data_IF_110010968128
#
_entry.id   IF_110010968128
#
_cell.length_a   1.000
_cell.length_b   1.000
_cell.length_c   1.000
_cell.angle_alpha   90.00
_cell.angle_beta   90.00
_cell.angle_gamma   90.00
#
_symmetry.space_group_name_H-M   'P 1'
#
loop_
_entity.id
_entity.type
_entity.pdbx_description
1 polymer ?
#
# COMPACT_ATOMS: atom_id res chain seq x y z
N UNK A 1 10.77 3.43 -4.75
CA UNK A 1 9.51 4.49 -3.77
C UNK A 1 10.01 5.53 -3.53
N UNK A 2 8.30 5.99 -3.66
CA UNK A 2 7.95 7.15 -3.01
C UNK A 2 7.23 7.56 -1.79
N UNK A 3 7.80 8.61 -0.67
CA UNK A 3 6.72 9.11 0.27
C UNK A 3 6.51 10.64 0.76
N UNK A 4 5.51 10.86 0.35
CA UNK A 4 5.16 11.94 0.39
C UNK A 4 3.74 12.88 0.88
N UNK A 5 3.47 14.04 0.79
CA UNK A 5 2.29 14.20 0.88
C UNK A 5 1.28 14.06 0.16
N UNK A 6 0.16 14.20 0.21
CA UNK A 6 -1.13 14.33 -0.40
C UNK A 6 -0.99 15.47 -1.55
N UNK A 7 -0.48 17.06 -0.77
CA UNK A 7 -0.62 18.13 -1.33
C UNK A 7 0.20 18.03 -2.85
N UNK A 8 1.06 17.36 -2.40
CA UNK A 8 2.56 17.00 -3.34
C UNK A 8 2.46 16.00 -4.30
N UNK A 9 1.36 15.72 -4.45
CA UNK A 9 1.20 13.97 -5.61
C UNK A 9 1.51 14.43 -7.00
N UNK A 10 0.94 15.85 -7.17
CA UNK A 10 1.31 16.09 -8.81
C UNK A 10 2.70 16.46 -9.40
N UNK A 11 3.85 16.14 -8.20
CA UNK A 11 5.55 16.47 -8.30
C UNK A 11 5.62 14.74 -9.46
N UNK A 12 4.89 14.25 -9.00
CA UNK A 12 5.30 12.89 -9.13
C UNK A 12 4.66 12.43 -10.89
N UNK A 13 4.12 13.16 -11.75
CA UNK A 13 3.38 13.04 -12.81
C UNK A 13 4.52 12.44 -14.20
N UNK A 14 3.99 11.85 -14.87
CA UNK A 14 4.46 11.89 -15.80
C UNK A 14 6.06 10.34 -15.83
N UNK A 15 5.66 9.59 -14.73
CA UNK A 15 6.20 8.59 -14.06
C UNK A 15 5.80 7.14 -15.26
N UNK A 16 4.63 6.94 -15.17
CA UNK A 16 3.66 6.14 -16.13
C UNK A 16 2.10 6.33 -15.97
N UNK A 17 1.72 6.91 -17.31
CA UNK A 17 0.40 7.15 -17.31
C UNK A 17 -0.55 6.35 -16.55
N UNK A 18 -0.39 5.16 -16.06
CA UNK A 18 -1.74 4.61 -14.89
C UNK A 18 -1.17 5.11 -13.48
N UNK A 19 -0.14 5.46 -13.13
CA UNK A 19 0.36 6.17 -11.94
C UNK A 19 -0.29 7.74 -12.00
N UNK A 20 -0.51 8.41 -12.97
CA UNK A 20 -1.05 9.54 -13.23
C UNK A 20 -2.19 9.45 -13.09
N UNK A 21 -2.87 8.64 -13.81
CA UNK A 21 -4.37 8.21 -13.43
C UNK A 21 -4.78 7.90 -12.11
N UNK A 22 -3.91 7.23 -11.07
CA UNK A 22 -3.99 7.39 -9.80
C UNK A 22 -3.93 8.09 -9.28
N UNK A 23 -2.85 9.26 -9.28
CA UNK A 23 -2.70 10.48 -8.33
C UNK A 23 -4.31 11.21 -8.82
N UNK A 24 -4.33 11.29 -9.74
CA UNK A 24 -5.63 11.95 -10.34
C UNK A 24 -6.69 11.81 -9.05
N UNK A 25 -6.83 10.38 -8.75
CA UNK A 25 -8.16 10.02 -8.18
C UNK A 25 -7.49 10.10 -6.48
N UNK A 26 -6.60 10.07 -5.94
CA UNK A 26 -5.64 10.76 -5.10
C UNK A 26 -6.86 11.63 -4.21
N UNK A 27 -8.02 11.66 -3.73
CA UNK A 27 -9.19 12.72 -3.84
C UNK A 27 -9.80 12.01 -2.36
N UNK A 28 -10.32 13.02 -1.96
CA UNK A 28 -11.42 12.56 -0.86
C UNK A 28 -13.00 12.09 -1.17
N UNK A 29 -13.13 12.58 -2.19
CA UNK A 29 -14.53 12.22 -2.82
C UNK A 29 -14.47 10.67 -3.33
N UNK A 30 -13.01 10.55 -4.21
CA UNK A 30 -13.09 8.86 -4.52
C UNK A 30 -12.82 8.18 -3.22
N UNK A 31 -12.05 8.47 -2.22
CA UNK A 31 -12.38 7.72 -0.70
C UNK A 31 -13.74 7.12 -0.05
N UNK A 32 -14.01 8.16 -0.39
CA UNK A 32 -15.55 8.18 0.32
C UNK A 32 -16.43 7.31 -0.47
N UNK A 33 -16.28 7.11 -1.81
CA UNK A 33 -16.35 6.29 -3.05
C UNK A 33 -15.91 5.16 -2.96
N UNK A 34 -15.02 4.72 -2.44
CA UNK A 34 -14.07 3.00 -2.15
C UNK A 34 -15.02 2.62 -0.60
N UNK A 35 -15.19 3.52 0.14
CA UNK A 35 -15.92 3.44 1.65
C UNK A 35 -17.19 2.61 1.25
N UNK A 36 -18.01 2.97 0.39
CA UNK A 36 -19.75 3.17 -0.58
C UNK A 36 -19.32 1.40 -0.61
N UNK A 37 -18.56 1.40 -1.21
CA UNK A 37 -18.09 -0.07 -1.74
C UNK A 37 -18.23 -1.25 -1.11
N UNK A 38 -18.43 -1.32 0.55
CA UNK A 38 -17.99 -1.92 1.83
C UNK A 38 -18.80 -3.20 1.98
N UNK A 39 -20.18 -2.85 0.93
CA UNK A 39 -21.04 -3.93 1.56
C UNK A 39 -21.18 -5.43 0.82
N UNK A 40 -21.11 -6.98 1.97
CA UNK A 40 -20.81 -8.30 1.28
C UNK A 40 -20.12 -8.92 2.00
N UNK A 41 -20.57 -10.29 2.29
CA UNK A 41 -19.22 -11.12 3.23
C UNK A 41 -18.65 -12.00 2.03
N UNK A 42 -18.15 -10.96 1.29
CA UNK A 42 -17.15 -11.42 0.24
C UNK A 42 -15.93 -11.75 1.03
N UNK A 43 -14.93 -12.81 0.23
CA UNK A 43 -13.95 -13.39 0.95
C UNK A 43 -12.85 -12.44 0.35
N UNK A 44 -12.99 -11.69 -0.04
CA UNK A 44 -11.70 -10.16 -0.33
C UNK A 44 -12.69 -8.87 -0.14
N UNK A 45 -12.04 -7.72 -0.09
CA UNK A 45 -12.44 -6.41 0.35
C UNK A 45 -13.26 -6.23 -0.82
N UNK A 46 -13.93 -5.84 -1.62
CA UNK A 46 -14.83 -5.16 -2.83
C UNK A 46 -13.59 -4.17 -3.65
N UNK A 47 -13.41 -4.23 -4.85
CA UNK A 47 -12.11 -3.36 -5.46
C UNK A 47 -13.23 -2.45 -6.50
N UNK A 48 -13.09 -1.18 -6.64
CA UNK A 48 -12.99 -0.33 -7.79
C UNK A 48 -12.16 -0.65 -8.47
N UNK A 49 -12.63 -1.28 -10.00
CA UNK A 49 -12.18 -1.66 -11.32
C UNK A 49 -11.84 0.23 -11.88
N UNK A 50 -10.54 0.46 -12.15
CA UNK A 50 -10.30 1.37 -13.17
C UNK A 50 -9.82 1.38 -14.45
N UNK A 51 -9.12 0.37 -14.63
CA UNK A 51 -9.38 -0.22 -16.29
C UNK A 51 -8.92 -1.74 -15.69
N UNK A 52 -9.75 -2.35 -15.49
CA UNK A 52 -9.97 -3.79 -15.09
C UNK A 52 -8.68 -4.32 -13.98
N UNK A 53 -8.01 -5.36 -14.35
CA UNK A 53 -6.45 -5.69 -13.73
C UNK A 53 -5.95 -5.37 -13.90
N UNK A 54 -5.35 -3.99 -14.63
CA UNK A 54 -4.04 -3.10 -15.09
C UNK A 54 -4.59 -2.18 -13.89
N UNK A 55 -5.30 -1.42 -13.45
CA UNK A 55 -5.96 -0.23 -12.75
C UNK A 55 -6.79 0.13 -11.63
N UNK A 56 -6.39 -0.83 -10.38
CA UNK A 56 -7.97 -0.87 -9.58
C UNK A 56 -7.71 -0.26 -8.33
N UNK A 57 -8.58 -0.16 -7.37
CA UNK A 57 -7.99 0.57 -5.83
C UNK A 57 -9.26 0.01 -5.26
N UNK A 58 -8.54 -0.30 -3.92
CA UNK A 58 -9.24 -1.26 -2.78
C UNK A 58 -9.01 -0.39 -1.46
N UNK A 59 -10.27 -0.36 -0.19
CA UNK A 59 -9.68 -0.21 1.04
C UNK A 59 -9.87 -1.61 1.86
N UNK A 60 -8.60 -1.17 2.80
CA UNK A 60 -8.57 -2.56 3.94
C UNK A 60 -9.25 -1.54 5.39
N UNK A 61 -9.74 -2.07 6.06
CA UNK A 61 -9.54 -1.85 7.19
C UNK A 61 -9.54 -2.69 7.83
N UNK A 62 -8.30 -2.45 9.25
CA UNK A 62 -7.83 -3.57 10.16
C UNK A 62 -7.38 -2.84 11.28
N UNK A 63 -6.75 -4.24 12.31
CA UNK A 63 -5.78 -3.48 13.58
C UNK A 63 -4.27 -3.65 13.04
N UNK A 64 -3.34 -2.39 13.45
CA UNK A 64 -2.21 -2.86 13.11
C UNK A 64 -1.49 -4.28 13.67
N UNK A 65 -0.83 -4.40 13.53
CA UNK A 65 -0.05 -6.06 13.75
C UNK A 65 1.48 -6.07 15.05
N UNK A 66 1.33 -6.53 16.08
CA UNK A 66 2.88 -6.86 17.04
C UNK A 66 3.88 -6.82 15.30
N UNK A 67 5.15 -6.32 15.81
CA UNK A 67 6.38 -6.51 15.19
C UNK A 67 6.22 -7.80 13.96
N UNK A 68 6.30 -9.19 15.29
CA UNK A 68 6.85 -9.87 15.08
C UNK A 68 5.93 -11.26 14.18
N UNK A 69 4.31 -10.26 13.80
CA UNK A 69 3.49 -10.91 13.02
C UNK A 69 3.82 -10.41 11.25
N UNK A 70 4.43 -9.96 11.34
CA UNK A 70 4.53 -8.94 10.16
C UNK A 70 5.90 -9.40 9.08
N UNK A 71 5.83 -9.53 8.21
CA UNK A 71 6.87 -9.59 7.04
C UNK A 71 7.40 -8.72 5.78
N UNK A 72 7.94 -9.01 5.55
CA UNK A 72 8.55 -7.89 3.77
C UNK A 72 7.47 -9.25 2.73
N UNK A 73 6.93 -8.03 2.00
CA UNK A 73 6.12 -8.70 0.87
C UNK A 73 6.83 -7.50 0.24
N UNK A 74 6.89 -8.16 -1.36
CA UNK A 74 7.28 -7.43 -2.73
C UNK A 74 6.53 -7.79 -3.76
N UNK A 75 6.18 -7.09 -4.91
CA UNK A 75 5.42 -7.56 -6.12
C UNK A 75 6.64 -7.06 -7.34
N UNK A 76 6.24 -8.28 -8.35
CA UNK A 76 6.81 -8.16 -9.85
C UNK A 76 6.27 -7.46 -10.58
N UNK A 77 5.52 -7.45 -10.81
CA UNK A 77 4.30 -6.45 -11.94
C UNK A 77 3.81 -5.34 -11.56
N UNK A 78 3.44 -5.38 -10.18
CA UNK A 78 2.42 -4.08 -9.49
C UNK A 78 3.35 -2.96 -9.14
N UNK A 79 2.88 -2.06 -9.02
CA UNK A 79 3.40 -0.64 -8.55
C UNK A 79 2.38 -0.50 -7.23
N UNK A 80 2.19 0.04 -6.11
CA UNK A 80 1.27 -0.22 -4.95
C UNK A 80 1.12 1.03 -4.51
N UNK A 81 0.30 1.92 -4.29
CA UNK A 81 0.06 3.20 -4.22
C UNK A 81 -0.45 3.37 -2.55
N UNK A 82 -0.19 3.09 -1.54
CA UNK A 82 -0.87 3.04 -0.43
C UNK A 82 -1.30 4.50 0.41
N UNK A 83 -2.63 4.51 0.77
CA UNK A 83 -2.77 5.75 1.34
C UNK A 83 -3.47 5.52 2.78
N UNK A 84 -3.23 6.34 3.71
CA UNK A 84 -3.69 6.38 5.15
C UNK A 84 -5.15 7.16 5.27
N UNK A 85 -5.76 6.50 5.37
CA UNK A 85 -7.35 7.45 5.38
C UNK A 85 -7.74 7.78 6.92
N UNK A 86 -7.46 6.90 7.75
CA UNK A 86 -7.71 6.91 9.44
C UNK A 86 -6.53 6.41 9.80
N UNK A 87 -5.75 6.46 11.44
CA UNK A 87 -4.86 6.02 11.76
C UNK A 87 -3.70 5.89 11.49
N UNK A 88 -2.68 5.34 11.99
CA UNK A 88 -1.70 5.15 11.24
C UNK A 88 -0.67 3.80 11.73
N UNK A 89 0.66 3.69 10.57
CA UNK A 89 1.31 2.16 10.77
C UNK A 89 2.74 2.65 10.41
N UNK A 90 3.81 2.00 11.10
CA UNK A 90 4.81 1.80 10.53
C UNK A 90 5.26 1.12 9.47
N UNK A 91 5.72 1.75 8.61
CA UNK A 91 6.18 0.76 7.60
C UNK A 91 7.86 1.03 7.53
N UNK A 92 8.27 -0.78 6.92
CA UNK A 92 9.60 -1.06 6.75
C UNK A 92 9.58 -1.10 5.29
N UNK A 93 10.69 -0.75 4.99
CA UNK A 93 11.54 -0.61 3.54
C UNK A 93 13.01 -1.60 2.70
N UNK A 94 12.94 -2.43 2.61
CA UNK A 94 14.41 -3.19 2.22
C UNK A 94 14.22 -3.43 1.12
N UNK A 95 15.73 -3.45 0.49
CA UNK A 95 16.10 -4.13 -0.79
C UNK A 95 16.07 -5.94 -0.53
N UNK A 96 15.38 -6.72 -1.90
CA UNK A 96 15.06 -7.60 -1.53
C UNK A 96 16.41 -8.69 -1.57
N UNK A 97 17.43 -8.00 -1.97
CA UNK A 97 18.59 -8.72 -2.00
C UNK A 97 19.10 -8.91 -0.53
N UNK A 98 18.81 -7.97 0.37
CA UNK A 98 19.50 -8.33 1.58
C UNK A 98 18.61 -9.30 2.33
N UNK A 99 17.04 -10.06 1.76
CA UNK A 99 16.44 -10.45 2.87
C UNK A 99 16.03 -11.95 2.47
N UNK A 100 16.00 -12.84 3.18
CA UNK A 100 15.64 -14.28 3.16
C UNK A 100 14.24 -14.24 2.19
N UNK A 101 14.20 -14.74 1.48
CA UNK A 101 13.08 -15.43 0.64
C UNK A 101 11.97 -16.52 1.76
N UNK A 102 10.58 -16.37 2.18
CA UNK A 102 10.39 -17.86 2.46
C UNK A 102 8.86 -18.13 1.44
N UNK A 103 8.41 -17.77 0.73
CA UNK A 103 7.46 -17.74 -0.51
C UNK A 103 7.00 -16.90 -1.50
N UNK A 104 6.95 -17.58 -2.27
CA UNK A 104 6.56 -16.90 -4.04
C UNK A 104 5.09 -17.28 -4.40
N UNK A 105 4.33 -16.84 -5.03
CA UNK A 105 3.05 -16.71 -5.19
C UNK A 105 2.57 -15.84 -6.43
N UNK A 106 2.73 -16.18 -7.96
CA UNK A 106 2.00 -15.26 -8.67
C UNK A 106 2.97 -13.82 -8.61
N UNK A 107 2.27 -12.80 -8.31
CA UNK A 107 2.79 -11.52 -8.27
C UNK A 107 3.55 -11.28 -6.58
N UNK A 108 3.28 -12.30 -5.82
CA UNK A 108 3.63 -11.91 -3.75
C UNK A 108 4.59 -12.55 -3.71
N UNK A 109 5.76 -12.02 -3.09
CA UNK A 109 7.10 -12.91 -3.10
C UNK A 109 7.35 -12.07 -1.59
N UNK A 110 7.20 -13.24 -0.31
CA UNK A 110 7.25 -13.11 1.20
C UNK A 110 8.55 -12.86 1.93
N UNK A 111 9.01 -12.33 2.07
CA UNK A 111 10.32 -12.17 2.99
C UNK A 111 10.65 -11.99 4.38
N UNK A 112 11.91 -12.85 5.03
CA UNK A 112 12.18 -12.10 6.31
C UNK A 112 13.31 -11.35 6.36
N UNK A 113 13.94 -10.84 7.34
CA UNK A 113 14.78 -9.75 7.41
C UNK A 113 15.15 -8.61 8.28
N UNK A 114 16.04 -7.98 7.76
CA UNK A 114 15.97 -6.43 9.02
C UNK A 114 15.90 -5.20 7.63
N UNK A 115 15.06 -4.28 7.97
CA UNK A 115 14.84 -2.90 7.57
C UNK A 115 16.05 -2.29 6.90
N UNK A 116 16.23 -1.45 6.16
CA UNK A 116 17.39 -0.44 5.67
C UNK A 116 16.02 0.53 6.22
N UNK A 117 15.31 1.40 5.84
CA UNK A 117 14.52 2.50 6.29
C UNK A 117 13.12 1.76 7.02
N UNK A 118 12.98 2.94 8.06
CA UNK A 118 11.52 2.86 8.25
C UNK A 118 10.68 4.49 8.24
N UNK A 119 9.73 4.61 8.04
CA UNK A 119 8.46 5.41 7.72
C UNK A 119 7.23 5.47 8.58
N UNK A 120 6.57 6.21 9.21
CA UNK A 120 4.94 6.43 9.53
C UNK A 120 4.16 6.99 8.46
N UNK A 121 3.50 6.11 8.39
CA UNK A 121 2.18 6.26 7.19
C UNK A 121 0.94 7.07 8.04
N UNK A 122 0.51 7.85 7.59
CA UNK A 122 -0.55 8.60 8.57
C UNK A 122 -1.48 9.53 7.51
N UNK A 123 -2.29 10.01 7.52
CA UNK A 123 -3.29 10.90 7.00
C UNK A 123 -2.79 12.24 6.57
N UNK A 124 -2.84 12.28 5.35
CA UNK A 124 -2.69 13.26 4.33
C UNK A 124 -1.22 12.93 3.77
N UNK A 125 -0.30 11.43 3.90
CA UNK A 125 0.54 11.17 3.41
C UNK A 125 0.02 9.72 2.29
N UNK A 126 1.21 9.65 1.15
CA UNK A 126 1.06 8.32 0.44
C UNK A 126 2.22 8.13 0.59
N UNK A 127 2.50 6.23 0.09
CA UNK A 127 3.57 5.42 -0.10
C UNK A 127 3.50 5.40 -1.48
N UNK A 128 4.56 5.46 -2.50
CA UNK A 128 4.52 4.51 -4.10
C UNK A 128 5.72 3.62 -3.92
N UNK A 129 5.17 2.15 -3.67
CA UNK A 129 6.06 1.12 -4.01
C UNK A 129 6.40 0.48 -5.11
N UNK A 130 7.25 0.57 -5.92
CA UNK A 130 7.84 0.10 -7.18
C UNK A 130 7.83 -1.28 -6.87
N UNK A 131 7.41 -2.54 -8.46
CA UNK A 131 8.18 -3.75 -8.50
C UNK A 131 9.52 -4.00 -7.97
N UNK A 132 9.84 -4.55 -7.45
CA UNK A 132 10.83 -5.31 -6.35
C UNK A 132 10.86 -4.35 -5.28
N UNK A 133 10.62 -3.30 -5.25
CA UNK A 133 10.79 -2.25 -3.60
C UNK A 133 10.02 -3.54 -2.34
N UNK A 134 10.52 -4.32 -1.63
CA UNK A 134 10.23 -5.22 -0.66
C UNK A 134 9.69 -3.92 0.39
N UNK A 135 8.52 -4.21 1.25
CA UNK A 135 7.57 -3.16 2.12
C UNK A 135 7.14 -3.62 3.27
N UNK A 136 7.29 -3.91 4.12
CA UNK A 136 6.61 -4.56 5.60
C UNK A 136 5.79 -3.69 6.09
N UNK A 137 4.32 -3.93 6.30
CA UNK A 137 3.27 -3.12 6.17
C UNK A 137 2.90 -3.57 7.91
N UNK A 138 1.75 -3.02 8.48
CA UNK A 138 0.87 -3.24 9.44
C UNK A 138 1.32 -3.29 10.87
N UNK A 139 2.61 -2.70 10.82
CA UNK A 139 3.42 -2.94 11.90
C UNK A 139 2.22 -1.85 12.65
N UNK A 140 2.40 -1.84 14.16
CA UNK A 140 1.80 -0.97 15.25
C UNK A 140 3.40 -0.02 15.90
N UNK A 141 2.86 1.17 15.64
CA UNK A 141 3.63 2.14 16.22
C UNK A 141 3.90 2.11 17.43
N UNK A 142 4.92 2.18 18.12
CA UNK A 142 5.24 1.79 19.63
C UNK A 142 5.11 0.66 20.32
N UNK A 143 4.54 -0.52 19.24
CA UNK A 143 4.21 -1.63 19.56
C UNK A 143 2.50 -1.92 20.60
N UNK A 144 1.47 -1.01 19.98
CA UNK A 144 0.52 -0.91 20.35
C UNK A 144 -0.59 -1.21 19.35
N UNK A 145 -1.08 -1.75 18.90
CA UNK A 145 -2.15 -1.81 17.81
C UNK A 145 -3.22 -1.01 17.70
N UNK A 146 -3.52 -0.35 16.32
CA UNK A 146 -4.49 0.65 16.94
C UNK A 146 -5.14 0.59 15.28
N UNK A 147 -6.42 0.59 15.05
CA UNK A 147 -7.44 0.41 14.32
C UNK A 147 -7.28 1.56 13.00
N UNK A 148 -6.81 1.33 11.84
CA UNK A 148 -6.49 1.61 10.55
C UNK A 148 -7.66 1.36 9.40
N UNK A 149 -7.61 2.48 8.56
CA UNK A 149 -7.96 2.24 7.57
C UNK A 149 -7.10 2.91 6.40
N UNK A 150 -7.02 2.13 5.08
CA UNK A 150 -5.85 2.43 4.10
C UNK A 150 -6.76 2.05 2.87
N UNK A 151 -6.39 2.96 1.48
CA UNK A 151 -6.94 2.79 0.19
C UNK A 151 -5.52 2.33 0.09
N UNK A 152 -5.68 1.25 -1.53
CA UNK A 152 -4.08 0.65 -1.83
C UNK A 152 -5.08 0.73 -3.58
N UNK A 153 -3.96 1.18 -4.47
CA UNK A 153 -4.27 1.36 -5.71
C UNK A 153 -3.41 0.32 -6.10
N UNK A 154 -3.69 -0.53 -7.09
CA UNK A 154 -2.81 -1.43 -7.53
C UNK A 154 -2.64 -0.90 -9.02
N UNK A 155 -1.69 -0.99 -9.77
CA UNK A 155 -1.22 -0.68 -11.40
C UNK A 155 -0.59 -1.40 -11.01
N UNK A 156 -0.76 -1.93 -12.79
CA UNK A 156 0.00 -2.94 -13.92
C UNK A 156 1.37 -1.79 -14.53
N UNK A 157 2.28 -1.99 -14.23
CA UNK A 157 3.13 -1.69 -15.08
C UNK A 157 3.56 -2.50 -16.57
#
# INVERSE_FOLDING_TARGET
MIWAQLSEKDTYRGIHPRLDQALDLLTEAFFETLSQTREGDLPQPPRVELEGNALYATRFDYETLPYEETFFEAHRQYLDIHVMLKGRERVEIAHPAGLEEFTREGDFWGYHGAPEQSLLLEPGSFLVVFPGDAHRLKIAEGGVPESVAKAVFKILL
#
